data_IF_678077910680
#
_entry.id   IF_678077910680
#
_cell.length_a   1.000
_cell.length_b   1.000
_cell.length_c   1.000
_cell.angle_alpha   90.00
_cell.angle_beta   90.00
_cell.angle_gamma   90.00
#
_symmetry.space_group_name_H-M   'P 1'
#
loop_
_entity.id
_entity.type
_entity.pdbx_description
1 polymer ?
#
# COMPACT_ATOMS: atom_id res chain seq x y z
N UNK A 1 57.49 29.20 -4.45
CA UNK A 1 56.04 28.42 -4.46
C UNK A 1 55.59 28.88 -3.37
N UNK A 2 54.55 29.27 -3.18
CA UNK A 2 53.81 29.96 -2.49
C UNK A 2 52.13 28.50 -2.04
N UNK A 3 53.02 27.80 -0.97
CA UNK A 3 51.68 27.01 -0.54
C UNK A 3 51.12 27.60 0.45
N UNK A 4 49.68 27.01 0.05
CA UNK A 4 48.13 27.21 1.06
C UNK A 4 48.58 26.25 1.91
N UNK A 5 48.31 26.53 3.13
CA UNK A 5 48.14 26.25 4.29
C UNK A 5 46.56 26.61 4.58
N UNK A 6 45.69 25.42 4.83
CA UNK A 6 44.64 24.99 5.10
C UNK A 6 44.20 24.86 6.34
N UNK A 7 44.77 25.17 7.23
CA UNK A 7 44.08 25.43 9.01
C UNK A 7 43.54 26.63 9.47
N UNK A 8 43.93 28.06 8.74
CA UNK A 8 43.58 28.94 9.64
C UNK A 8 43.21 29.76 8.34
N UNK A 9 41.65 30.03 8.11
CA UNK A 9 40.77 31.20 7.12
C UNK A 9 39.77 31.65 7.60
N UNK A 10 39.48 32.30 8.36
CA UNK A 10 38.60 33.58 8.28
C UNK A 10 39.31 34.56 7.47
N UNK A 11 38.50 34.93 6.49
CA UNK A 11 38.69 36.24 5.38
C UNK A 11 39.80 36.34 4.80
N UNK A 12 40.24 35.80 3.43
CA UNK A 12 41.16 36.43 2.59
C UNK A 12 40.30 37.29 1.61
N UNK A 13 41.19 38.38 1.16
CA UNK A 13 40.92 39.54 -0.24
C UNK A 13 41.81 38.94 -1.30
N UNK A 14 41.78 38.73 -2.41
CA UNK A 14 42.74 38.95 -3.28
C UNK A 14 42.73 39.93 -4.27
N UNK A 15 43.79 40.76 -4.36
CA UNK A 15 43.82 42.23 -5.43
C UNK A 15 44.36 41.60 -6.60
N UNK A 16 43.71 42.09 -7.84
CA UNK A 16 44.25 41.79 -9.11
C UNK A 16 44.50 42.94 -9.51
N UNK A 17 45.56 43.25 -9.76
CA UNK A 17 46.10 44.66 -10.45
C UNK A 17 46.27 46.00 -9.64
N UNK A 18 46.71 47.20 -10.01
CA UNK A 18 46.65 48.26 -9.78
C UNK A 18 46.14 49.14 -8.70
N UNK A 19 44.76 48.52 -9.06
CA UNK A 19 43.33 49.18 -8.62
C UNK A 19 42.90 48.93 -7.22
N UNK A 20 42.97 49.21 -6.31
CA UNK A 20 43.17 49.03 -4.61
C UNK A 20 41.18 48.89 -4.34
N UNK A 21 40.28 49.04 -5.38
CA UNK A 21 38.87 49.18 -5.25
C UNK A 21 37.75 48.04 -5.42
N UNK A 22 38.67 46.73 -5.63
CA UNK A 22 38.22 45.81 -5.91
C UNK A 22 38.54 44.52 -4.98
N UNK A 23 37.67 44.29 -4.04
CA UNK A 23 37.81 43.25 -3.30
C UNK A 23 36.68 42.27 -3.46
N UNK A 24 37.26 40.90 -3.92
CA UNK A 24 36.18 39.56 -4.27
C UNK A 24 36.81 38.88 -2.90
N UNK A 25 34.90 38.55 -2.39
CA UNK A 25 35.26 37.85 -1.34
C UNK A 25 35.20 36.64 -1.92
N UNK A 26 35.78 35.13 -1.46
CA UNK A 26 35.60 33.86 -1.40
C UNK A 26 34.98 33.73 -0.63
N UNK A 27 33.43 33.38 -0.99
CA UNK A 27 32.37 32.52 -0.02
C UNK A 27 33.02 31.24 0.29
N UNK A 28 33.34 30.76 1.39
CA UNK A 28 33.66 29.06 1.59
C UNK A 28 32.08 28.83 2.25
N UNK A 29 31.87 27.64 0.98
CA UNK A 29 30.55 26.49 0.77
C UNK A 29 31.31 26.07 1.93
N UNK A 30 30.79 25.58 3.12
CA UNK A 30 30.88 24.27 3.79
C UNK A 30 29.74 23.68 3.15
N UNK A 31 30.93 22.62 2.60
CA UNK A 31 30.61 21.51 1.81
C UNK A 31 30.76 20.91 2.86
N UNK A 32 29.44 20.78 4.34
CA UNK A 32 29.21 19.39 5.20
C UNK A 32 28.81 18.60 4.01
N UNK A 33 30.19 17.08 4.68
CA UNK A 33 30.18 15.83 4.45
C UNK A 33 29.40 15.19 4.82
N UNK A 34 27.76 15.15 4.78
CA UNK A 34 27.07 14.75 5.27
C UNK A 34 27.43 12.59 5.66
N UNK A 35 26.80 12.42 6.65
CA UNK A 35 27.71 10.60 6.37
C UNK A 35 26.68 10.75 5.40
N UNK A 36 26.95 9.49 4.87
CA UNK A 36 26.05 8.55 3.55
C UNK A 36 25.00 7.81 4.39
N UNK A 37 24.74 7.35 5.81
CA UNK A 37 24.18 6.48 6.23
C UNK A 37 23.15 7.79 6.56
N UNK A 38 23.07 9.22 7.11
CA UNK A 38 22.22 10.08 7.18
C UNK A 38 21.70 10.61 5.81
N UNK A 39 22.53 10.38 4.79
CA UNK A 39 21.90 10.93 3.66
C UNK A 39 20.78 9.61 3.05
N UNK A 40 21.05 8.66 3.23
CA UNK A 40 20.23 7.34 2.73
C UNK A 40 19.01 7.39 3.95
N UNK A 41 19.15 8.00 5.21
CA UNK A 41 17.98 8.09 6.14
C UNK A 41 17.22 8.32 6.12
N UNK A 42 17.63 10.00 5.34
CA UNK A 42 16.70 11.14 4.86
C UNK A 42 15.84 10.38 3.66
N UNK A 43 16.79 10.13 2.71
CA UNK A 43 15.79 9.21 1.62
C UNK A 43 14.75 8.22 1.64
N UNK A 44 14.69 7.34 2.73
CA UNK A 44 14.04 6.18 2.88
C UNK A 44 13.20 7.17 4.31
N UNK A 45 13.09 7.90 4.82
CA UNK A 45 12.16 8.30 6.88
C UNK A 45 11.57 8.17 6.85
N UNK A 46 10.50 7.44 5.43
CA UNK A 46 8.87 7.69 5.78
C UNK A 46 8.91 5.68 5.93
N UNK A 47 9.79 5.06 6.14
CA UNK A 47 9.95 3.43 6.45
C UNK A 47 10.26 3.36 7.88
N UNK A 48 9.56 2.80 8.49
CA UNK A 48 9.83 2.34 9.99
C UNK A 48 11.01 1.25 9.87
N UNK A 49 12.28 1.75 10.47
CA UNK A 49 13.59 0.63 11.00
C UNK A 49 13.83 0.25 12.38
N UNK A 50 14.19 -0.81 12.43
CA UNK A 50 14.00 -1.27 13.43
C UNK A 50 15.49 -0.54 14.46
N UNK A 51 15.22 0.10 15.62
CA UNK A 51 16.18 0.20 16.49
C UNK A 51 17.40 0.18 16.90
N UNK A 52 16.76 -1.71 16.88
CA UNK A 52 18.00 -2.32 17.15
C UNK A 52 18.65 -3.17 16.40
N UNK A 53 19.34 -2.40 14.92
CA UNK A 53 20.26 -2.54 13.96
C UNK A 53 21.26 -2.16 14.39
N UNK A 54 22.25 -2.90 13.78
CA UNK A 54 23.75 -2.14 14.01
C UNK A 54 24.08 -0.79 12.79
N UNK A 55 24.51 -0.27 12.90
CA UNK A 55 25.16 0.72 12.07
C UNK A 55 25.31 0.01 10.47
N UNK A 56 26.14 -1.18 10.65
CA UNK A 56 26.26 -1.33 9.43
C UNK A 56 24.98 -2.48 8.87
N UNK A 57 24.84 -2.98 9.60
CA UNK A 57 23.03 -3.80 9.18
C UNK A 57 22.19 -2.84 8.36
N UNK A 58 22.06 -1.17 8.95
CA UNK A 58 21.31 -0.46 8.59
C UNK A 58 21.97 0.32 7.24
N UNK A 59 22.69 0.16 7.10
CA UNK A 59 23.56 0.89 6.15
C UNK A 59 23.47 -0.37 4.76
N UNK A 60 23.60 -1.51 5.11
CA UNK A 60 23.96 -2.36 4.09
C UNK A 60 21.96 -2.81 3.51
N UNK A 61 20.71 -2.37 4.56
CA UNK A 61 19.72 -2.46 4.38
C UNK A 61 19.20 -1.40 3.09
N UNK A 62 19.96 -0.20 3.62
CA UNK A 62 19.68 0.93 3.12
C UNK A 62 20.14 1.14 1.27
N UNK A 63 21.47 0.88 1.15
CA UNK A 63 21.81 0.19 -0.04
C UNK A 63 21.71 -0.51 -0.71
N UNK A 64 20.64 -1.44 -0.39
CA UNK A 64 20.08 -2.48 -0.87
C UNK A 64 18.39 -1.96 -1.69
N UNK A 65 17.81 -1.33 -0.57
CA UNK A 65 16.61 -0.59 -0.77
C UNK A 65 16.99 1.08 -1.84
N UNK A 66 17.61 1.56 -1.78
CA UNK A 66 18.10 2.38 -2.75
C UNK A 66 18.34 1.56 -3.95
N UNK A 67 18.77 0.68 -4.10
CA UNK A 67 19.14 -0.05 -5.71
C UNK A 67 17.31 -0.31 -6.08
N UNK A 68 16.40 -1.22 -5.40
CA UNK A 68 15.36 -1.17 -5.34
C UNK A 68 14.43 0.00 -4.83
N UNK A 69 14.86 1.44 -5.52
CA UNK A 69 14.15 2.63 -4.83
C UNK A 69 12.88 2.60 -6.22
N UNK A 70 12.98 2.29 -7.75
CA UNK A 70 11.81 2.43 -8.25
C UNK A 70 10.70 1.64 -7.67
N UNK A 71 10.57 0.49 -6.36
CA UNK A 71 9.62 -0.32 -6.34
C UNK A 71 8.95 -0.02 -5.40
N UNK A 72 9.20 1.21 -4.76
CA UNK A 72 8.78 2.04 -3.96
C UNK A 72 7.76 3.27 -4.15
N UNK A 73 6.31 3.26 -3.81
CA UNK A 73 5.53 3.97 -4.41
C UNK A 73 5.82 5.34 -3.32
N UNK A 74 6.31 6.74 -4.58
CA UNK A 74 6.48 7.93 -3.60
C UNK A 74 4.91 8.95 -4.37
N UNK A 75 4.74 9.28 -3.06
CA UNK A 75 3.32 9.75 -3.06
C UNK A 75 2.58 11.05 -3.64
N UNK A 76 3.85 10.90 -4.85
CA UNK A 76 3.86 12.04 -5.68
C UNK A 76 3.51 11.46 -7.70
N UNK A 77 3.60 9.76 -7.60
CA UNK A 77 3.47 9.41 -9.02
C UNK A 77 1.97 9.04 -9.36
N UNK A 78 1.97 9.20 -10.16
CA UNK A 78 0.51 8.54 -10.69
C UNK A 78 0.26 6.87 -10.49
N UNK A 79 -0.66 6.31 -9.70
CA UNK A 79 -0.79 5.38 -9.18
C UNK A 79 -0.18 3.91 -10.26
N UNK A 80 0.70 3.42 -10.33
CA UNK A 80 1.09 2.40 -10.83
C UNK A 80 -0.05 0.81 -11.22
N UNK A 81 0.36 0.45 -12.41
CA UNK A 81 -0.70 -0.59 -12.94
C UNK A 81 -0.10 -1.80 -12.96
N UNK A 82 -0.72 -2.81 -11.95
CA UNK A 82 -0.10 -3.95 -11.97
C UNK A 82 -0.59 -4.86 -13.43
N UNK A 83 0.45 -4.93 -14.23
CA UNK A 83 0.81 -5.67 -15.58
C UNK A 83 0.37 -6.85 -15.01
N UNK A 84 -0.60 -7.57 -16.45
CA UNK A 84 -0.94 -9.02 -16.70
C UNK A 84 -2.02 -9.40 -15.65
N UNK A 85 -2.41 -9.30 -14.80
CA UNK A 85 -3.01 -9.40 -13.82
C UNK A 85 -4.70 -8.87 -13.35
N UNK A 86 -5.26 -7.77 -15.41
CA UNK A 86 -6.17 -7.12 -15.17
C UNK A 86 -7.75 -8.35 -14.22
N UNK A 87 -8.68 -7.84 -13.63
CA UNK A 87 -9.85 -8.19 -13.13
C UNK A 87 -11.08 -8.32 -14.33
N UNK A 88 -11.21 -9.79 -13.95
CA UNK A 88 -12.72 -9.53 -14.85
C UNK A 88 -14.32 -10.32 -13.65
N UNK A 89 -15.07 -10.13 -14.29
CA UNK A 89 -16.22 -10.48 -13.08
C UNK A 89 -17.49 -10.83 -14.20
N UNK A 90 -17.65 -11.75 -13.51
CA UNK A 90 -18.56 -12.79 -14.46
C UNK A 90 -20.28 -12.53 -13.23
N UNK A 91 -21.33 -12.94 -13.97
CA UNK A 91 -22.73 -12.33 -12.93
C UNK A 91 -23.25 -13.71 -13.58
N UNK A 92 -23.54 -14.11 -12.19
CA UNK A 92 -24.61 -15.53 -12.25
C UNK A 92 -25.79 -15.43 -12.75
N UNK A 93 -26.26 -14.41 -13.65
CA UNK A 93 -27.36 -13.47 -14.29
C UNK A 93 -27.46 -13.67 -15.24
N UNK A 94 -27.97 -13.63 -16.41
CA UNK A 94 -28.04 -12.81 -18.03
C UNK A 94 -28.77 -11.60 -18.13
N UNK A 95 -28.73 -10.79 -18.90
CA UNK A 95 -29.50 -9.91 -19.67
C UNK A 95 -31.12 -10.37 -20.12
N UNK A 96 -32.08 -9.68 -19.68
CA UNK A 96 -32.24 -8.43 -19.28
C UNK A 96 -31.62 -8.72 -17.59
N UNK A 97 -30.90 -7.62 -17.03
CA UNK A 97 -30.55 -7.80 -15.77
C UNK A 97 -31.61 -7.38 -14.31
N UNK A 98 -31.64 -7.69 -13.50
CA UNK A 98 -32.12 -7.85 -12.00
C UNK A 98 -32.35 -5.97 -11.61
N UNK A 99 -33.27 -5.72 -11.47
CA UNK A 99 -33.52 -4.28 -11.03
C UNK A 99 -32.84 -3.62 -10.04
N UNK A 100 -32.68 -4.44 -9.26
CA UNK A 100 -31.44 -4.59 -8.26
C UNK A 100 -30.20 -3.94 -8.13
N UNK A 101 -29.95 -4.77 -9.64
CA UNK A 101 -28.12 -3.63 -10.14
C UNK A 101 -28.62 -2.61 -10.93
N UNK A 102 -29.69 -2.22 -11.06
CA UNK A 102 -29.56 -0.42 -11.02
C UNK A 102 -30.25 0.56 -10.10
N UNK A 103 -29.77 0.99 -9.57
CA UNK A 103 -30.49 1.63 -8.68
C UNK A 103 -29.87 3.30 -8.62
N UNK A 104 -30.80 3.82 -8.29
CA UNK A 104 -30.61 5.40 -8.42
C UNK A 104 -29.52 5.94 -7.25
N UNK A 105 -28.84 7.10 -7.78
CA UNK A 105 -28.25 7.50 -6.84
C UNK A 105 -28.86 8.14 -4.90
N UNK A 106 -28.00 7.81 -4.12
CA UNK A 106 -28.42 8.00 -2.51
C UNK A 106 -29.05 9.72 -2.50
N UNK A 107 -29.60 10.24 -1.59
CA UNK A 107 -29.87 11.34 -1.41
C UNK A 107 -28.90 11.77 -0.32
N UNK A 108 -28.30 12.76 -0.43
CA UNK A 108 -27.09 13.23 0.02
C UNK A 108 -27.12 14.93 0.92
N UNK A 109 -26.63 14.86 1.83
CA UNK A 109 -26.65 16.42 2.44
C UNK A 109 -25.52 16.99 1.49
N UNK A 110 -25.43 18.86 1.28
CA UNK A 110 -24.80 19.34 0.39
C UNK A 110 -23.07 18.86 1.27
N UNK A 111 -22.88 18.59 2.28
CA UNK A 111 -21.87 18.50 2.61
C UNK A 111 -21.23 17.34 2.80
N UNK A 112 -22.05 16.34 2.37
CA UNK A 112 -21.76 15.10 1.70
C UNK A 112 -21.03 15.24 0.57
N UNK A 113 -22.02 15.83 -0.72
CA UNK A 113 -21.81 16.01 -1.48
C UNK A 113 -20.19 16.57 -1.68
N UNK A 114 -19.41 17.66 -1.10
CA UNK A 114 -18.48 18.23 -1.20
C UNK A 114 -17.38 17.18 -0.77
N UNK A 115 -17.32 15.88 0.41
CA UNK A 115 -16.93 14.91 0.22
C UNK A 115 -17.07 13.96 -0.81
N UNK A 116 -17.60 13.98 -1.55
CA UNK A 116 -17.64 12.75 -2.77
C UNK A 116 -17.05 13.68 -3.84
N UNK A 117 -17.55 14.59 -4.13
CA UNK A 117 -16.39 15.67 -5.27
C UNK A 117 -14.88 15.38 -5.02
N UNK A 118 -14.86 15.89 -3.89
CA UNK A 118 -13.06 15.38 -3.28
C UNK A 118 -12.62 13.85 -3.72
N UNK A 119 -13.25 13.28 -3.27
CA UNK A 119 -12.96 11.90 -3.23
C UNK A 119 -12.91 11.29 -4.98
N UNK A 120 -14.03 11.77 -5.75
CA UNK A 120 -14.41 11.61 -7.05
C UNK A 120 -12.70 12.33 -8.17
N UNK A 121 -12.61 13.45 -7.55
CA UNK A 121 -11.49 14.34 -8.17
C UNK A 121 -10.11 13.35 -7.52
N UNK A 122 -9.80 13.12 -6.81
CA UNK A 122 -8.76 12.40 -6.39
C UNK A 122 -9.03 11.11 -6.78
N UNK A 123 -9.89 10.43 -7.54
CA UNK A 123 -9.84 9.36 -7.70
C UNK A 123 -9.74 8.87 -9.69
N UNK A 124 -10.12 10.20 -9.69
CA UNK A 124 -9.60 10.50 -11.83
C UNK A 124 -8.43 10.95 -11.80
N UNK A 125 -7.74 12.22 -10.92
CA UNK A 125 -6.13 12.33 -10.83
C UNK A 125 -5.02 11.11 -11.18
N UNK A 126 -5.58 10.18 -10.17
CA UNK A 126 -5.41 8.86 -10.15
C UNK A 126 -5.46 7.81 -10.91
N UNK A 127 -6.36 8.03 -12.17
CA UNK A 127 -7.17 7.20 -13.38
C UNK A 127 -7.62 5.81 -12.96
N UNK A 128 -8.25 6.10 -11.70
CA UNK A 128 -9.02 5.00 -10.64
C UNK A 128 -10.63 4.94 -11.62
N UNK A 129 -10.93 6.07 -11.68
CA UNK A 129 -12.62 5.89 -12.14
C UNK A 129 -12.34 6.85 -13.96
N UNK A 130 -13.26 6.41 -14.99
CA UNK A 130 -13.76 7.52 -15.53
C UNK A 130 -14.84 7.61 -16.03
N UNK A 131 -15.10 9.08 -16.53
CA UNK A 131 -16.75 9.18 -16.30
C UNK A 131 -17.26 8.23 -17.79
N UNK A 132 -18.40 7.95 -17.69
CA UNK A 132 -18.90 7.31 -19.08
C UNK A 132 -19.33 8.05 -20.34
N UNK A 133 -19.07 7.66 -21.68
CA UNK A 133 -19.21 8.35 -22.62
C UNK A 133 -20.44 8.21 -22.97
N UNK A 134 -20.93 9.65 -23.92
CA UNK A 134 -22.60 9.77 -24.32
C UNK A 134 -23.41 8.81 -24.73
N UNK A 135 -22.25 7.44 -25.60
CA UNK A 135 -23.18 6.91 -26.43
C UNK A 135 -23.04 5.11 -25.45
N UNK A 136 -22.44 5.35 -24.52
CA UNK A 136 -22.52 4.00 -23.47
C UNK A 136 -23.97 3.73 -23.06
N UNK A 137 -24.22 2.61 -23.34
CA UNK A 137 -25.58 1.93 -22.65
C UNK A 137 -24.98 1.70 -21.13
N UNK A 138 -25.95 2.11 -20.30
CA UNK A 138 -25.89 2.02 -18.76
C UNK A 138 -27.25 1.32 -18.50
N UNK A 139 -26.38 -0.43 -18.23
CA UNK A 139 -27.57 -1.18 -17.43
C UNK A 139 -27.02 -1.39 -16.11
N UNK A 140 -25.84 -1.34 -15.50
CA UNK A 140 -25.90 -1.45 -14.05
C UNK A 140 -25.27 0.03 -13.38
N UNK A 141 -25.76 0.12 -12.13
CA UNK A 141 -25.71 1.59 -11.56
C UNK A 141 -25.74 1.20 -10.31
N UNK A 142 -24.28 1.59 -9.27
CA UNK A 142 -24.04 1.12 -8.29
C UNK A 142 -24.25 2.73 -7.00
N UNK A 143 -24.89 2.80 -6.39
CA UNK A 143 -24.93 4.24 -5.66
C UNK A 143 -23.62 4.40 -4.79
N UNK A 144 -22.78 5.56 -4.33
CA UNK A 144 -21.92 6.07 -3.66
C UNK A 144 -21.85 6.11 -2.37
N UNK A 145 -21.46 5.88 -1.06
CA UNK A 145 -21.88 7.09 0.26
C UNK A 145 -20.36 6.73 0.89
N UNK A 146 -20.51 8.09 1.22
CA UNK A 146 -19.45 8.40 2.21
C UNK A 146 -19.85 7.84 3.92
N UNK A 147 -18.66 6.90 4.67
CA UNK A 147 -18.69 6.85 5.74
C UNK A 147 -17.55 7.62 6.54
N UNK A 148 -17.71 7.86 8.00
CA UNK A 148 -16.94 8.92 8.22
C UNK A 148 -16.07 7.81 9.56
N UNK A 149 -14.61 7.83 9.90
CA UNK A 149 -13.79 7.66 10.89
C UNK A 149 -12.90 8.14 11.57
N UNK A 150 -12.61 8.36 12.81
CA UNK A 150 -11.63 9.11 13.34
C UNK A 150 -11.52 10.48 12.57
N UNK A 151 -12.91 11.37 11.97
CA UNK A 151 -12.70 12.47 11.42
C UNK A 151 -12.52 12.40 10.50
N UNK A 152 -11.95 11.50 9.32
CA UNK A 152 -11.80 11.05 8.09
C UNK A 152 -13.22 10.67 7.46
N UNK A 153 -13.50 10.84 6.30
CA UNK A 153 -14.37 10.52 5.53
C UNK A 153 -13.95 9.43 4.44
N UNK A 154 -14.67 8.22 3.91
CA UNK A 154 -14.09 7.35 3.36
C UNK A 154 -15.74 6.97 2.34
N UNK A 155 -15.00 7.34 0.75
CA UNK A 155 -16.40 7.18 -0.55
C UNK A 155 -16.08 5.45 -0.66
N UNK A 156 -17.31 4.75 -0.64
CA UNK A 156 -17.77 3.44 -0.97
C UNK A 156 -19.01 3.03 -1.85
N UNK A 157 -18.30 2.55 -3.26
CA UNK A 157 -19.28 1.73 -3.62
C UNK A 157 -20.20 1.38 -3.28
N UNK A 158 -21.60 0.82 -3.22
CA UNK A 158 -22.68 0.09 -2.60
C UNK A 158 -22.68 -1.57 -3.20
N UNK A 159 -21.88 -1.99 -3.51
CA UNK A 159 -21.52 -3.39 -4.41
C UNK A 159 -22.36 -4.67 -3.18
N UNK A 160 -23.41 -4.62 -3.01
CA UNK A 160 -23.61 -5.53 -2.07
C UNK A 160 -25.10 -6.23 -2.98
N UNK A 161 -25.66 -5.24 -3.90
CA UNK A 161 -26.44 -6.00 -4.77
C UNK A 161 -25.94 -6.54 -6.23
N UNK A 162 -24.65 -6.06 -6.18
CA UNK A 162 -23.58 -6.76 -7.73
C UNK A 162 -23.09 -8.03 -6.73
N UNK A 163 -22.44 -8.09 -5.61
CA UNK A 163 -21.66 -8.43 -4.81
C UNK A 163 -23.27 -10.19 -4.79
N UNK A 164 -24.52 -10.01 -4.73
CA UNK A 164 -25.17 -10.70 -5.02
C UNK A 164 -25.32 -11.90 -6.11
N UNK A 165 -25.19 -10.95 -7.33
CA UNK A 165 -25.37 -11.67 -8.52
C UNK A 165 -23.74 -11.80 -9.43
N UNK A 166 -22.80 -11.79 -8.84
CA UNK A 166 -21.61 -11.52 -9.42
C UNK A 166 -21.07 -12.94 -8.88
N UNK A 167 -20.37 -13.78 -9.61
CA UNK A 167 -19.86 -15.07 -9.69
C UNK A 167 -18.92 -15.34 -8.24
N UNK A 168 -19.03 -16.29 -7.74
CA UNK A 168 -18.09 -16.19 -6.37
C UNK A 168 -16.46 -16.72 -6.53
N UNK A 169 -15.64 -16.31 -7.17
CA UNK A 169 -14.12 -16.84 -6.50
C UNK A 169 -13.86 -17.68 -5.33
N UNK A 170 -13.66 -18.93 -5.42
CA UNK A 170 -12.78 -19.11 -4.00
C UNK A 170 -11.71 -19.59 -4.61
N UNK A 171 -10.92 -18.96 -3.59
CA UNK A 171 -9.30 -19.12 -3.33
C UNK A 171 -8.81 -18.96 -2.21
N UNK A 172 -7.86 -20.60 -2.23
CA UNK A 172 -7.50 -20.68 -0.32
C UNK A 172 -6.73 -19.40 -0.07
N UNK A 173 -7.37 -18.42 0.88
CA UNK A 173 -6.71 -17.57 1.89
C UNK A 173 -5.44 -18.60 3.13
N UNK A 174 -4.04 -18.04 2.80
CA UNK A 174 -3.23 -18.79 4.14
C UNK A 174 -4.01 -18.70 5.31
N UNK A 175 -4.18 -20.01 5.78
CA UNK A 175 -4.26 -19.63 7.78
C UNK A 175 -2.66 -19.63 8.46
N UNK A 176 -3.13 -18.27 9.06
CA UNK A 176 -1.92 -17.78 9.78
C UNK A 176 -1.43 -18.71 10.36
N UNK A 177 -1.47 -19.45 10.94
CA UNK A 177 -1.10 -20.15 12.07
C UNK A 177 0.45 -21.36 11.88
N UNK A 178 0.34 -21.85 10.53
CA UNK A 178 1.31 -22.45 9.94
C UNK A 178 2.35 -22.20 9.32
N UNK A 179 2.28 -20.63 9.57
CA UNK A 179 3.46 -19.39 9.28
C UNK A 179 3.98 -19.28 11.00
N UNK A 180 3.24 -19.51 11.58
CA UNK A 180 3.83 -18.67 12.95
C UNK A 180 4.96 -19.27 13.72
N UNK A 181 4.99 -20.36 13.86
CA UNK A 181 5.59 -21.35 13.97
C UNK A 181 7.22 -21.34 13.63
N UNK A 182 7.05 -20.93 12.26
CA UNK A 182 8.78 -20.29 11.80
C UNK A 182 9.25 -18.42 11.83
N UNK A 183 7.53 -17.80 11.90
CA UNK A 183 7.80 -16.42 12.69
C UNK A 183 8.42 -16.52 13.92
N UNK A 184 7.72 -17.35 14.67
CA UNK A 184 8.58 -17.13 16.13
C UNK A 184 9.74 -17.78 16.26
N UNK A 185 10.23 -18.55 15.68
CA UNK A 185 11.98 -18.68 15.18
C UNK A 185 12.94 -17.37 14.61
N UNK A 186 12.20 -16.73 14.15
CA UNK A 186 12.98 -15.80 13.34
C UNK A 186 13.57 -14.56 14.07
N UNK A 187 14.89 -14.22 13.62
CA UNK A 187 15.22 -13.06 14.20
C UNK A 187 14.92 -11.71 13.91
N UNK A 188 14.73 -11.90 11.94
CA UNK A 188 14.52 -10.48 11.73
C UNK A 188 13.21 -10.42 11.16
N UNK A 189 12.27 -9.51 11.12
CA UNK A 189 10.77 -9.73 10.46
C UNK A 189 10.64 -8.66 9.56
N UNK A 190 9.96 -8.28 8.03
CA UNK A 190 9.88 -7.38 7.56
C UNK A 190 8.72 -7.47 6.90
N UNK A 191 7.37 -6.22 7.17
CA UNK A 191 6.28 -6.30 6.74
C UNK A 191 6.23 -4.91 5.66
N UNK A 192 5.61 -5.50 4.56
CA UNK A 192 5.70 -5.05 3.59
C UNK A 192 4.22 -4.95 3.13
N UNK A 193 3.50 -3.51 2.85
CA UNK A 193 2.38 -3.15 2.58
C UNK A 193 2.02 -2.84 1.13
N UNK A 194 1.20 -3.00 0.53
CA UNK A 194 1.36 -2.48 -0.92
C UNK A 194 0.31 -1.14 -0.54
N UNK A 195 1.26 -0.32 -2.22
CA UNK A 195 0.39 1.25 -2.08
C UNK A 195 -0.93 0.83 -2.61
N UNK A 196 -1.97 1.28 -1.44
CA UNK A 196 -3.37 1.69 -1.73
C UNK A 196 -3.70 0.15 -2.99
N UNK A 197 -3.19 -1.02 -2.65
CA UNK A 197 -2.96 -2.17 -3.34
C UNK A 197 -3.97 -2.65 -4.30
N UNK A 198 -5.40 -2.70 -3.61
CA UNK A 198 -6.44 -3.06 -5.22
C UNK A 198 -6.44 -1.78 -6.37
N UNK A 199 -6.29 -0.58 -5.87
CA UNK A 199 -6.50 0.75 -7.07
C UNK A 199 -5.50 0.17 -7.75
N UNK A 200 -3.99 -0.70 -7.55
CA UNK A 200 -3.18 -0.88 -8.71
C UNK A 200 -3.41 -2.16 -9.43
N UNK A 201 -4.67 -2.78 -9.52
CA UNK A 201 -4.91 -4.03 -10.28
C UNK A 201 -6.34 -2.95 -11.70
N UNK A 202 -6.22 -3.71 -12.67
CA UNK A 202 -6.52 -3.06 -13.35
C UNK A 202 -7.94 -3.52 -13.77
N UNK A 203 -8.84 -3.20 -14.35
CA UNK A 203 -9.96 -4.01 -14.89
C UNK A 203 -10.69 -4.12 -15.84
N UNK A 204 -10.98 -5.30 -16.41
CA UNK A 204 -11.28 -5.51 -17.94
C UNK A 204 -11.85 -4.80 -18.58
N UNK A 205 -12.28 -4.41 -19.83
CA UNK A 205 -13.72 -3.29 -20.20
C UNK A 205 -14.75 -4.21 -20.09
N UNK A 206 -14.67 -5.41 -20.09
CA UNK A 206 -16.02 -5.95 -19.68
C UNK A 206 -16.49 -5.63 -18.38
N UNK A 207 -15.63 -5.65 -17.42
CA UNK A 207 -15.80 -5.40 -15.88
C UNK A 207 -16.18 -4.58 -15.32
N UNK A 208 -15.32 -3.44 -15.94
CA UNK A 208 -15.77 -1.33 -16.10
C UNK A 208 -17.44 -1.57 -16.23
N UNK A 209 -17.83 -2.32 -16.96
CA UNK A 209 -19.57 -1.87 -16.79
C UNK A 209 -20.12 -2.38 -15.90
N UNK A 210 -19.44 -3.43 -15.18
CA UNK A 210 -20.63 -3.72 -13.68
C UNK A 210 -20.09 -3.20 -12.66
N UNK A 211 -18.72 -2.64 -12.60
CA UNK A 211 -18.34 -1.40 -11.76
C UNK A 211 -18.71 -0.18 -12.22
N UNK A 212 -19.93 -0.16 -12.60
CA UNK A 212 -20.12 1.72 -12.92
C UNK A 212 -20.94 1.95 -11.47
N UNK A 213 -20.56 3.45 -10.90
CA UNK A 213 -20.85 4.10 -9.85
C UNK A 213 -21.76 5.23 -10.37
N UNK A 214 -22.90 5.98 -9.44
CA UNK A 214 -23.82 6.95 -9.36
C UNK A 214 -23.94 7.38 -8.06
N UNK A 215 -23.87 8.72 -8.52
CA UNK A 215 -24.16 10.13 -8.01
C UNK A 215 -24.35 11.14 -7.96
N UNK A 216 -24.59 12.60 -7.59
CA UNK A 216 -25.13 13.43 -7.93
C UNK A 216 -24.72 14.35 -9.45
N UNK A 217 -23.36 13.65 -9.56
CA UNK A 217 -22.64 14.30 -11.26
C UNK A 217 -22.60 13.33 -11.70
N UNK A 218 -23.39 12.59 -11.91
CA UNK A 218 -23.66 11.49 -13.19
C UNK A 218 -23.01 10.32 -12.55
N UNK A 219 -22.84 9.32 -13.88
CA UNK A 219 -22.58 7.83 -14.04
C UNK A 219 -20.60 8.15 -14.29
N UNK A 220 -20.03 7.34 -13.31
CA UNK A 220 -18.68 6.88 -13.46
C UNK A 220 -18.37 5.27 -13.33
N UNK A 221 -17.69 4.68 -14.17
CA UNK A 221 -16.85 3.71 -13.88
C UNK A 221 -15.23 3.31 -13.21
N UNK A 222 -14.93 2.48 -12.94
CA UNK A 222 -13.69 1.42 -12.51
C UNK A 222 -12.89 1.18 -13.65
N UNK A 223 -11.71 1.78 -13.43
CA UNK A 223 -10.92 1.79 -14.26
C UNK A 223 -9.61 0.53 -13.49
N UNK A 224 -9.78 0.80 -12.42
CA UNK A 224 -9.12 0.37 -11.47
C UNK A 224 -10.20 -0.63 -10.29
N UNK A 225 -9.62 -1.79 -9.49
CA UNK A 225 -10.49 -2.49 -8.74
C UNK A 225 -10.70 -1.51 -7.25
N UNK A 226 -11.97 -1.44 -7.29
CA UNK A 226 -12.66 -1.13 -6.09
C UNK A 226 -12.44 -1.79 -4.77
N UNK A 227 -12.91 -1.13 -3.78
CA UNK A 227 -13.33 -1.70 -2.28
C UNK A 227 -14.40 -2.42 -2.26
N UNK A 228 -14.69 -3.60 -1.51
CA UNK A 228 -15.84 -3.64 -1.55
C UNK A 228 -16.74 -4.67 -2.67
N UNK A 229 -15.73 -4.83 -3.41
CA UNK A 229 -16.39 -6.38 -4.41
C UNK A 229 -15.71 -7.29 -3.63
N UNK A 230 -16.89 -8.27 -4.23
CA UNK A 230 -16.35 -9.63 -3.50
C UNK A 230 -15.46 -10.66 -4.09
N UNK A 231 -15.07 -10.28 -5.18
CA UNK A 231 -14.07 -11.39 -5.97
C UNK A 231 -12.84 -10.72 -5.73
N UNK A 232 -12.59 -9.39 -4.86
CA UNK A 232 -11.33 -8.78 -4.90
C UNK A 232 -9.97 -9.53 -4.37
N UNK A 233 -10.59 -9.93 -2.80
CA UNK A 233 -9.61 -10.35 -2.05
C UNK A 233 -8.54 -11.82 -2.88
N UNK A 234 -10.17 -12.21 -2.87
CA UNK A 234 -9.73 -14.10 -3.70
C UNK A 234 -8.73 -13.83 -4.88
N UNK A 235 -8.95 -13.11 -5.90
CA UNK A 235 -8.16 -12.76 -7.44
C UNK A 235 -6.56 -12.17 -6.76
N UNK A 236 -7.05 -11.72 -5.23
CA UNK A 236 -5.58 -10.39 -5.31
C UNK A 236 -4.39 -11.69 -4.57
N UNK A 237 -5.02 -12.75 -3.80
CA UNK A 237 -4.13 -13.57 -2.90
C UNK A 237 -3.74 -14.78 -4.05
N UNK A 238 -4.34 -15.16 -4.86
CA UNK A 238 -4.10 -15.54 -6.26
C UNK A 238 -2.93 -14.95 -6.96
N UNK A 239 -3.11 -13.95 -7.36
CA UNK A 239 -1.92 -13.08 -8.16
C UNK A 239 -0.32 -13.02 -7.41
N UNK A 240 -0.75 -12.90 -6.12
CA UNK A 240 0.46 -13.00 -4.92
C UNK A 240 0.85 -14.04 -5.22
N UNK A 241 0.47 -15.07 -4.84
CA UNK A 241 0.58 -16.30 -4.55
C UNK A 241 1.43 -16.83 -6.14
N UNK A 242 1.00 -16.45 -7.08
CA UNK A 242 1.66 -16.75 -8.70
C UNK A 242 2.72 -15.89 -8.60
N UNK A 243 2.71 -14.82 -8.51
CA UNK A 243 3.82 -14.01 -8.21
C UNK A 243 5.14 -14.45 -7.31
N UNK A 244 4.83 -14.76 -5.90
CA UNK A 244 5.30 -15.41 -4.92
C UNK A 244 5.65 -16.64 -5.01
N UNK A 245 5.46 -17.27 -5.73
CA UNK A 245 4.97 -18.83 -5.62
C UNK A 245 6.35 -19.40 -5.09
N UNK A 246 7.64 -19.03 -5.69
CA UNK A 246 9.13 -19.75 -5.11
C UNK A 246 9.53 -19.21 -3.71
N UNK A 247 9.60 -17.92 -3.49
CA UNK A 247 9.58 -17.53 -2.08
C UNK A 247 8.90 -18.02 -1.00
N UNK A 248 7.71 -18.33 -1.38
CA UNK A 248 6.29 -19.20 -0.26
C UNK A 248 7.03 -20.60 0.05
N UNK A 249 7.14 -21.48 -1.36
CA UNK A 249 7.75 -22.33 -1.27
C UNK A 249 9.33 -23.14 -0.20
N UNK A 250 9.91 -21.87 -0.62
CA UNK A 250 11.27 -21.81 -0.03
C UNK A 250 10.73 -21.09 1.54
N UNK A 251 9.89 -21.29 2.12
CA UNK A 251 8.91 -20.89 3.23
C UNK A 251 9.56 -19.74 3.94
N UNK A 252 10.09 -19.27 3.21
CA UNK A 252 10.85 -17.97 4.12
C UNK A 252 9.64 -16.55 4.32
N UNK A 253 8.20 -16.52 3.53
CA UNK A 253 7.41 -15.47 3.06
C UNK A 253 6.59 -15.91 3.48
N UNK A 254 5.16 -15.31 3.85
CA UNK A 254 4.12 -15.43 3.92
C UNK A 254 3.87 -13.74 3.13
N UNK A 255 2.36 -14.62 2.43
CA UNK A 255 1.59 -13.26 1.90
C UNK A 255 0.26 -13.51 2.21
N UNK A 256 -0.62 -12.46 2.80
CA UNK A 256 -2.07 -12.30 2.84
C UNK A 256 -2.58 -11.32 2.11
N UNK A 257 -3.23 -11.45 1.35
CA UNK A 257 -3.67 -10.57 0.50
C UNK A 257 -3.08 -9.49 -0.02
N UNK A 258 -2.70 -8.19 0.67
CA UNK A 258 -1.93 -6.81 0.17
C UNK A 258 -0.66 -6.93 0.97
N UNK A 259 -0.56 -7.76 2.39
CA UNK A 259 0.35 -7.78 3.12
C UNK A 259 1.14 -8.77 2.74
N UNK A 260 2.89 -8.34 2.41
CA UNK A 260 3.96 -9.51 2.52
C UNK A 260 4.67 -9.12 3.75
N UNK A 261 4.85 -10.58 4.49
CA UNK A 261 6.02 -10.78 5.67
C UNK A 261 6.98 -11.79 5.28
N UNK A 262 8.10 -11.51 5.32
CA UNK A 262 9.51 -11.89 5.31
C UNK A 262 10.09 -12.23 6.46
N UNK A 263 10.69 -13.45 7.16
CA UNK A 263 11.16 -13.52 8.22
C UNK A 263 12.17 -14.61 8.15
N UNK A 264 13.39 -14.16 8.76
CA UNK A 264 14.72 -14.84 8.80
C UNK A 264 15.12 -14.93 9.81
N UNK A 265 16.38 -16.14 10.05
CA UNK A 265 17.25 -16.35 11.37
C UNK A 265 18.66 -15.17 11.19
N UNK A 266 19.39 -15.06 10.06
CA UNK A 266 20.15 -14.33 9.88
C UNK A 266 19.81 -13.21 9.49
N UNK A 267 20.88 -12.36 9.25
CA UNK A 267 20.87 -10.79 8.28
C UNK A 267 20.79 -11.01 7.00
N UNK A 268 21.76 -11.70 6.53
CA UNK A 268 22.59 -11.64 5.28
C UNK A 268 21.35 -12.46 4.67
N UNK A 269 20.74 -13.51 4.91
CA UNK A 269 19.00 -14.13 4.45
C UNK A 269 18.27 -12.95 4.54
N UNK A 270 18.02 -12.06 5.31
CA UNK A 270 17.14 -11.05 5.29
C UNK A 270 16.98 -9.89 4.64
N UNK A 271 18.07 -9.53 4.60
CA UNK A 271 18.68 -8.65 3.27
C UNK A 271 18.20 -8.92 2.04
N UNK A 272 18.86 -10.69 1.55
CA UNK A 272 19.06 -10.71 -0.19
C UNK A 272 17.25 -11.10 -0.12
N UNK A 273 16.42 -11.83 0.92
CA UNK A 273 14.98 -12.43 0.94
C UNK A 273 13.96 -10.86 0.61
N UNK A 274 14.37 -9.84 1.23
CA UNK A 274 13.81 -8.62 0.65
C UNK A 274 13.99 -7.98 -0.45
N UNK A 275 15.84 -8.11 -1.29
CA UNK A 275 16.32 -7.37 -2.61
C UNK A 275 15.19 -8.57 -3.65
N UNK A 276 15.24 -10.14 -3.55
CA UNK A 276 14.12 -10.95 -3.99
C UNK A 276 13.17 -10.44 -4.26
N UNK A 277 12.16 -10.15 -2.85
CA UNK A 277 11.08 -10.13 -3.27
C UNK A 277 10.38 -8.55 -3.95
N UNK A 278 11.77 -7.10 -4.05
CA UNK A 278 11.68 -6.18 -4.52
C UNK A 278 11.94 -6.27 -5.99
N UNK A 279 12.34 -7.02 -6.66
CA UNK A 279 13.08 -8.18 -7.82
C UNK A 279 11.69 -8.17 -8.34
N UNK A 280 11.11 -9.03 -7.91
CA UNK A 280 9.82 -9.44 -8.19
C UNK A 280 8.72 -8.85 -8.62
N UNK A 281 8.33 -7.85 -7.97
CA UNK A 281 7.58 -7.09 -8.23
C UNK A 281 8.24 -5.52 -9.11
N UNK A 282 8.99 -5.69 -9.63
CA UNK A 282 9.59 -4.73 -10.78
C UNK A 282 8.86 -5.34 -12.16
N UNK A 283 8.90 -6.84 -12.90
CA UNK A 283 7.93 -6.97 -14.07
C UNK A 283 6.58 -6.64 -14.01
N UNK A 284 6.11 -7.03 -12.78
CA UNK A 284 4.84 -6.67 -12.70
C UNK A 284 4.23 -5.16 -12.24
N UNK A 285 5.26 -4.30 -12.24
CA UNK A 285 4.97 -3.14 -11.64
C UNK A 285 3.88 -2.50 -10.41
N UNK A 286 4.28 -3.44 -9.58
CA UNK A 286 3.39 -4.03 -8.11
C UNK A 286 4.45 -2.96 -7.19
N UNK A 287 3.74 -1.78 -6.82
CA UNK A 287 4.34 -0.45 -5.80
C UNK A 287 4.22 -1.08 -4.37
N UNK A 288 5.39 -0.73 -3.53
CA UNK A 288 5.25 -0.73 -1.56
C UNK A 288 4.83 0.79 -1.34
N UNK A 289 4.20 0.38 -0.10
CA UNK A 289 4.16 1.58 0.36
C UNK A 289 5.37 1.67 1.53
N UNK A 290 5.88 2.88 1.34
CA UNK A 290 6.93 2.39 2.18
C UNK A 290 6.75 3.09 3.80
N UNK A 291 5.85 3.82 3.63
CA UNK A 291 5.85 4.65 4.97
C UNK A 291 5.02 3.56 5.67
N UNK A 292 4.13 2.59 5.13
CA UNK A 292 3.87 1.40 5.77
C UNK A 292 4.37 0.24 6.08
N UNK A 293 5.59 0.06 5.41
CA UNK A 293 6.27 -0.64 6.23
C UNK A 293 7.30 -0.98 7.61
N UNK A 294 7.27 -2.00 7.59
CA UNK A 294 8.31 -1.96 8.58
C UNK A 294 9.56 -3.34 8.68
N UNK A 295 10.45 -2.36 8.51
CA UNK A 295 11.85 -3.02 8.20
C UNK A 295 12.75 -3.88 9.08
N UNK A 296 12.97 -5.37 9.24
CA UNK A 296 14.03 -5.72 10.05
C UNK A 296 13.40 -5.97 11.55
N UNK A 297 12.28 -5.64 12.11
CA UNK A 297 12.01 -5.84 13.48
C UNK A 297 11.93 -7.18 14.28
N UNK A 298 12.54 -7.04 15.56
CA UNK A 298 12.32 -8.20 16.37
C UNK A 298 11.08 -8.43 16.56
N UNK A 299 9.98 -7.55 16.70
CA UNK A 299 8.74 -7.85 17.06
C UNK A 299 8.18 -7.27 16.67
N UNK A 300 6.75 -7.82 15.59
CA UNK A 300 5.54 -6.57 15.05
C UNK A 300 4.37 -7.55 15.24
N UNK A 301 3.33 -6.36 15.20
CA UNK A 301 2.34 -7.08 14.95
C UNK A 301 1.47 -6.99 13.85
N UNK A 302 1.83 -8.71 13.29
CA UNK A 302 1.23 -9.16 11.74
C UNK A 302 -0.33 -9.68 11.78
N UNK A 303 -1.05 -9.42 11.08
CA UNK A 303 -2.19 -9.75 11.06
C UNK A 303 -3.07 -9.82 12.24
N UNK A 304 -2.74 -9.11 13.03
CA UNK A 304 -3.49 -8.70 14.59
C UNK A 304 -2.71 -9.67 15.28
N UNK A 305 -1.69 -10.44 15.10
CA UNK A 305 -0.64 -10.76 16.62
C UNK A 305 0.26 -10.41 16.41
N UNK A 306 0.49 -10.05 18.19
CA UNK A 306 1.71 -9.78 18.55
C UNK A 306 3.26 -10.98 18.30
N UNK A 307 3.70 -10.86 16.78
CA UNK A 307 5.16 -11.85 17.26
C UNK A 307 6.19 -11.29 17.62
N UNK A 308 6.37 -11.74 19.24
CA UNK A 308 7.45 -11.41 19.64
C UNK A 308 8.66 -13.15 19.55
N UNK A 309 9.88 -12.97 19.32
CA UNK A 309 10.68 -13.75 18.77
C UNK A 309 10.51 -14.92 19.89
N UNK A 310 9.72 -15.28 21.04
CA UNK A 310 9.30 -16.52 21.85
C UNK A 310 7.73 -16.43 21.71
N UNK A 311 6.59 -15.35 22.21
CA UNK A 311 5.34 -15.32 22.12
C UNK A 311 4.54 -14.90 21.57
N UNK A 312 3.71 -15.54 20.83
CA UNK A 312 2.64 -15.15 20.16
C UNK A 312 1.63 -14.23 21.07
N UNK A 313 1.52 -13.20 21.35
CA UNK A 313 0.07 -12.81 21.97
C UNK A 313 -0.81 -12.07 21.31
N UNK A 314 -2.28 -12.45 20.76
CA UNK A 314 -3.09 -11.92 20.09
C UNK A 314 -3.12 -10.45 20.39
N UNK A 315 -3.11 -9.88 19.28
CA UNK A 315 -3.21 -8.08 19.38
C UNK A 315 -4.59 -7.41 20.65
N UNK A 316 -3.60 -7.08 21.35
CA UNK A 316 -5.01 -6.87 22.64
C UNK A 316 -5.80 -5.72 22.46
N UNK A 317 -5.75 -4.85 21.24
CA UNK A 317 -6.84 -4.22 20.72
C UNK A 317 -8.04 -4.94 20.38
N UNK A 318 -7.75 -6.03 19.43
CA UNK A 318 -8.48 -6.92 18.94
C UNK A 318 -9.22 -8.32 20.04
N UNK A 319 -8.42 -8.08 20.99
CA UNK A 319 -8.96 -8.92 22.43
C UNK A 319 -10.18 -7.85 22.80
N UNK A 320 -9.52 -6.61 23.31
CA UNK A 320 -10.43 -5.97 24.03
C UNK A 320 -11.27 -5.41 23.17
N UNK A 321 -11.49 -5.71 21.82
CA UNK A 321 -12.86 -5.05 20.74
C UNK A 321 -13.99 -5.92 20.86
N UNK A 322 -13.39 -7.35 21.44
CA UNK A 322 -14.14 -8.68 21.35
C UNK A 322 -14.82 -8.85 22.98
N UNK A 323 -13.81 -8.38 23.76
CA UNK A 323 -14.01 -8.25 25.23
C UNK A 323 -14.94 -7.26 25.53
N UNK A 324 -14.83 -5.97 25.14
CA UNK A 324 -16.04 -4.86 24.90
C UNK A 324 -17.70 -4.91 23.48
N UNK A 325 -17.22 -6.15 23.11
CA UNK A 325 -18.70 -6.32 22.63
C UNK A 325 -19.82 -6.47 23.36
N UNK A 326 -21.10 -5.72 23.04
CA UNK A 326 -21.95 -5.77 24.13
C UNK A 326 -22.63 -7.60 23.89
N UNK A 327 -23.25 -8.10 24.96
CA UNK A 327 -23.64 -9.37 24.65
C UNK A 327 -24.89 -9.13 23.71
N UNK A 328 -24.76 -9.87 23.02
CA UNK A 328 -26.03 -10.36 21.37
C UNK A 328 -26.89 -10.76 21.56
N UNK A 329 -27.74 -9.89 21.12
CA UNK A 329 -29.13 -9.87 20.89
C UNK A 329 -29.94 -10.63 20.65
N UNK A 330 -29.30 -11.05 18.85
CA UNK A 330 -29.98 -11.59 17.90
C UNK A 330 -29.04 -12.86 17.20
N UNK A 331 -29.53 -13.59 17.00
CA UNK A 331 -28.86 -14.76 16.20
C UNK A 331 -27.73 -14.40 15.03
N UNK A 332 -28.13 -13.18 14.26
CA UNK A 332 -27.14 -12.63 13.86
C UNK A 332 -25.87 -11.89 14.51
N UNK A 333 -26.16 -11.36 15.52
CA UNK A 333 -25.26 -11.02 15.90
C UNK A 333 -24.37 -11.78 16.86
N UNK A 334 -24.59 -13.13 17.15
CA UNK A 334 -24.07 -14.02 17.70
C UNK A 334 -22.85 -14.51 16.18
N UNK A 335 -23.79 -14.85 15.58
CA UNK A 335 -23.24 -15.53 14.36
C UNK A 335 -22.03 -14.67 14.07
N UNK A 336 -22.35 -13.13 14.16
CA UNK A 336 -21.08 -12.11 14.16
C UNK A 336 -20.04 -12.16 15.21
N UNK A 337 -20.47 -12.88 16.46
CA UNK A 337 -19.20 -12.35 17.40
C UNK A 337 -18.85 -13.96 17.57
N UNK A 338 -19.12 -15.28 16.86
CA UNK A 338 -18.33 -16.33 17.60
C UNK A 338 -17.65 -16.30 16.07
N UNK A 339 -17.91 -15.74 14.82
CA UNK A 339 -17.21 -15.38 13.65
C UNK A 339 -16.06 -14.37 13.71
#
# INVERSE_FOLDING_TARGET
MYGIDIYNSKNRHINIGTNKKKKLSLDIYQISIHDPLEQLLNEFREGQFSTTLTSKQKLSLLKMLRKNRPEFAICEEPLSTIKAHDIELYLDVERPYPPMLRRPPYPESLETRKEIEKHINELLDMDVIRKIGHNEIVEITTPVLITWHDGKSRLYGDFRALNKYTKAERYPIPRIPHALDKLAKSKYITTMDLMKGFHQNGVKPNAMKLLRIIFHMGIYEYTRMSFGNKIEPAHFQRMMDTIFQEEILECWMVVYIDDIIIYSETWEDHVQYIDRVLIECTPINLKISLKKCNFSQKELLALGYKVLGLSMAIDQNKVAAVLQKPVPKSIKEIQSFLG
#
